data_IF_141418967999
#
_entry.id   IF_141418967999
#
_cell.length_a   1.000
_cell.length_b   1.000
_cell.length_c   1.000
_cell.angle_alpha   90.00
_cell.angle_beta   90.00
_cell.angle_gamma   90.00
#
_symmetry.space_group_name_H-M   'P 1'
#
loop_
_entity.id
_entity.type
_entity.pdbx_description
1 polymer ?
#
# COMPACT_ATOMS: atom_id res chain seq x y z
N UNK A 1 7.43 -39.74 13.25
CA UNK A 1 7.08 -40.86 12.43
C UNK A 1 8.37 -41.43 11.97
N UNK A 2 8.75 -42.52 11.77
CA UNK A 2 9.71 -43.12 10.74
C UNK A 2 9.52 -43.12 9.27
N UNK A 3 10.48 -42.72 8.31
CA UNK A 3 10.68 -42.85 7.24
C UNK A 3 9.93 -43.66 6.44
N UNK A 4 8.72 -43.55 6.00
CA UNK A 4 7.84 -44.35 4.99
C UNK A 4 7.79 -43.77 3.59
N UNK A 5 7.57 -44.92 2.97
CA UNK A 5 7.01 -44.17 1.44
C UNK A 5 5.73 -43.35 1.62
N UNK A 6 4.60 -43.60 2.62
CA UNK A 6 3.47 -43.10 2.82
C UNK A 6 3.93 -41.63 4.06
N UNK A 7 5.24 -41.23 4.49
CA UNK A 7 5.78 -40.07 4.92
C UNK A 7 5.84 -39.42 3.56
N UNK A 8 6.49 -40.41 2.55
CA UNK A 8 7.15 -39.08 1.26
C UNK A 8 6.25 -38.57 0.74
N UNK A 9 5.23 -39.56 0.65
CA UNK A 9 3.89 -39.00 -0.43
C UNK A 9 3.43 -38.35 0.46
N UNK A 10 3.19 -38.09 1.55
CA UNK A 10 2.48 -36.89 2.05
C UNK A 10 3.36 -35.68 2.18
N UNK A 11 4.45 -35.31 2.06
CA UNK A 11 5.45 -34.79 1.53
C UNK A 11 4.87 -34.13 0.01
N UNK A 12 5.17 -34.50 -0.59
CA UNK A 12 4.96 -34.20 -1.56
C UNK A 12 3.22 -33.59 -2.13
N UNK A 13 2.61 -34.50 -1.17
CA UNK A 13 1.17 -33.87 -1.87
C UNK A 13 0.96 -32.46 -0.76
N UNK A 14 1.60 -32.31 -0.24
CA UNK A 14 1.39 -31.00 0.59
C UNK A 14 2.30 -29.99 -0.03
N UNK A 15 3.42 -30.16 -0.50
CA UNK A 15 4.45 -29.80 -1.44
C UNK A 15 3.42 -29.04 -2.69
N UNK A 16 2.83 -30.14 -3.02
CA UNK A 16 1.98 -29.70 -4.38
C UNK A 16 0.45 -28.61 -4.24
N UNK A 17 0.37 -28.96 -3.51
CA UNK A 17 -1.25 -28.07 -3.10
C UNK A 17 -0.34 -26.93 -2.21
N UNK A 18 0.16 -26.64 -1.62
CA UNK A 18 1.23 -25.32 -1.56
C UNK A 18 1.12 -24.10 -2.72
N UNK A 19 2.03 -25.33 -3.34
CA UNK A 19 2.30 -24.87 -4.60
C UNK A 19 0.89 -24.15 -5.22
N UNK A 20 0.38 -25.07 -5.52
CA UNK A 20 -1.19 -24.88 -6.81
C UNK A 20 -1.93 -23.93 -5.73
N UNK A 21 -1.58 -23.30 -4.38
CA UNK A 21 -2.43 -22.22 -3.59
C UNK A 21 -1.30 -20.66 -3.97
N UNK A 22 -0.20 -21.24 -3.93
CA UNK A 22 0.76 -19.99 -3.97
C UNK A 22 0.49 -19.58 -5.67
N UNK A 23 0.83 -20.18 -6.45
CA UNK A 23 0.25 -20.16 -8.10
C UNK A 23 -1.08 -19.10 -7.84
N UNK A 24 -1.92 -19.36 -7.67
CA UNK A 24 -3.45 -18.89 -7.50
C UNK A 24 -2.91 -17.74 -6.46
N UNK A 25 -2.31 -16.79 -5.75
CA UNK A 25 -1.56 -15.97 -5.07
C UNK A 25 -3.00 -15.79 -3.96
N UNK A 26 -3.35 -17.04 -3.12
CA UNK A 26 -4.49 -16.07 -2.19
C UNK A 26 -4.21 -15.55 -1.55
N UNK A 27 -3.35 -15.43 -0.54
CA UNK A 27 -2.49 -14.57 0.22
C UNK A 27 -2.89 -12.99 -0.10
N UNK A 28 -2.30 -12.83 -1.44
CA UNK A 28 -2.56 -11.20 -2.05
C UNK A 28 -3.78 -10.95 -2.64
N UNK A 29 -4.75 -12.20 -2.88
CA UNK A 29 -6.27 -11.73 -3.34
C UNK A 29 -7.07 -11.65 -2.22
N UNK A 30 -6.30 -11.84 -1.02
CA UNK A 30 -6.92 -11.89 0.27
C UNK A 30 -6.57 -10.51 1.12
N UNK A 31 -5.20 -9.97 1.04
CA UNK A 31 -4.83 -9.18 1.11
C UNK A 31 -5.27 -7.78 0.51
N UNK A 32 -5.40 -7.81 -0.95
CA UNK A 32 -6.56 -7.43 -1.92
C UNK A 32 -7.62 -7.19 -1.63
N UNK A 33 -8.43 -7.74 -1.33
CA UNK A 33 -9.92 -7.83 -0.86
C UNK A 33 -9.78 -6.98 0.52
N UNK A 34 -9.10 -7.32 1.85
CA UNK A 34 -9.02 -6.87 3.01
C UNK A 34 -8.80 -4.55 2.97
N UNK A 35 -7.68 -4.63 1.67
CA UNK A 35 -7.76 -3.20 1.76
C UNK A 35 -8.67 -2.56 0.94
N UNK A 36 -9.56 -3.31 -0.04
CA UNK A 36 -10.10 -2.72 -0.54
C UNK A 36 -11.60 -2.35 0.60
N UNK A 37 -12.16 -3.01 1.09
CA UNK A 37 -12.83 -3.30 2.35
C UNK A 37 -12.62 -2.16 3.60
N UNK A 38 -11.51 -2.07 3.58
CA UNK A 38 -10.53 -1.15 4.59
C UNK A 38 -10.85 0.58 3.78
N UNK A 39 -10.88 0.52 2.96
CA UNK A 39 -10.80 1.72 2.13
C UNK A 39 -12.29 2.53 1.86
N UNK A 40 -13.28 0.98 1.32
CA UNK A 40 -14.56 1.75 0.94
C UNK A 40 -14.98 1.53 2.54
N UNK A 41 -14.81 1.14 3.75
CA UNK A 41 -15.21 1.43 5.03
C UNK A 41 -15.13 3.02 5.54
N UNK A 42 -13.72 3.62 5.10
CA UNK A 42 -13.50 4.95 5.00
C UNK A 42 -13.86 5.57 4.18
N UNK A 43 -14.12 5.14 3.10
CA UNK A 43 -14.91 6.22 2.03
C UNK A 43 -16.42 6.02 2.56
N UNK A 44 -17.44 5.10 2.84
CA UNK A 44 -18.73 5.23 3.45
C UNK A 44 -18.76 6.26 4.48
N UNK A 45 -17.64 5.88 5.25
CA UNK A 45 -17.75 6.99 7.27
C UNK A 45 -17.71 8.53 6.33
N UNK A 46 -16.82 8.53 5.56
CA UNK A 46 -17.23 9.77 5.07
C UNK A 46 -18.19 10.68 4.55
N UNK A 47 -19.11 9.59 3.19
CA UNK A 47 -19.79 9.65 3.04
C UNK A 47 -21.23 9.90 3.92
N UNK A 48 -21.17 9.00 5.05
CA UNK A 48 -22.48 9.05 6.08
C UNK A 48 -22.19 10.38 6.45
N UNK A 49 -21.16 10.85 7.18
CA UNK A 49 -20.88 11.82 7.73
C UNK A 49 -21.45 13.47 6.61
N UNK A 50 -21.18 13.00 4.92
CA UNK A 50 -21.81 14.28 4.33
C UNK A 50 -23.20 14.45 4.04
N UNK A 51 -23.68 13.07 4.08
CA UNK A 51 -25.42 12.52 3.99
C UNK A 51 -25.63 13.91 5.41
N UNK A 52 -25.42 13.66 6.79
CA UNK A 52 -25.82 13.85 7.38
C UNK A 52 -25.65 15.67 7.42
N UNK A 53 -24.50 16.14 6.96
CA UNK A 53 -24.44 17.26 6.86
C UNK A 53 -25.69 17.97 5.89
N UNK A 54 -25.90 17.08 4.57
CA UNK A 54 -26.47 17.73 3.82
C UNK A 54 -28.26 17.56 3.80
N UNK A 55 -28.37 16.88 4.72
CA UNK A 55 -29.68 16.65 5.42
C UNK A 55 -30.00 17.96 5.74
N UNK A 56 -29.53 17.79 7.08
CA UNK A 56 -29.24 18.95 7.85
C UNK A 56 -29.32 20.36 7.04
N UNK A 57 -28.54 20.66 5.79
CA UNK A 57 -28.77 21.91 4.94
C UNK A 57 -30.11 21.84 4.33
N UNK A 58 -30.25 20.35 3.58
CA UNK A 58 -32.02 20.47 2.82
C UNK A 58 -33.41 20.53 4.39
N UNK A 59 -33.20 20.03 5.30
CA UNK A 59 -34.08 20.13 6.63
C UNK A 59 -34.37 22.31 6.60
N UNK A 60 -33.09 22.45 6.75
CA UNK A 60 -33.07 24.45 6.92
C UNK A 60 -33.67 25.03 5.87
N UNK A 61 -33.25 24.50 4.34
CA UNK A 61 -33.57 24.86 3.19
C UNK A 61 -35.14 24.67 3.39
N UNK A 62 -35.55 23.55 3.60
CA UNK A 62 -37.41 23.66 3.58
C UNK A 62 -37.61 24.36 4.58
N UNK A 63 -37.13 24.37 5.42
CA UNK A 63 -37.86 25.19 7.15
C UNK A 63 -37.61 26.97 6.68
N UNK A 64 -37.35 27.20 5.96
CA UNK A 64 -36.92 28.30 5.15
C UNK A 64 -37.95 29.00 4.55
N UNK A 65 -38.40 28.02 3.54
CA UNK A 65 -39.33 27.82 2.52
C UNK A 65 -41.00 27.75 3.25
N UNK A 66 -41.02 27.08 4.10
CA UNK A 66 -42.41 26.67 5.18
C UNK A 66 -42.52 27.97 6.03
N UNK A 67 -41.38 28.61 6.31
CA UNK A 67 -41.26 30.14 7.08
C UNK A 67 -42.15 31.21 6.27
N UNK A 68 -41.00 31.14 5.04
CA UNK A 68 -42.04 32.30 3.77
C UNK A 68 -43.36 32.07 4.00
N UNK A 69 -43.57 30.89 3.55
CA UNK A 69 -45.20 30.65 3.16
C UNK A 69 -45.77 31.18 4.10
N UNK A 70 -45.63 30.56 5.61
CA UNK A 70 -46.33 30.70 6.48
C UNK A 70 -46.61 32.80 6.91
N UNK A 71 -45.43 33.11 6.58
CA UNK A 71 -45.47 34.57 6.63
C UNK A 71 -46.34 35.59 5.50
N UNK A 72 -46.61 34.63 4.59
CA UNK A 72 -46.77 35.83 3.00
C UNK A 72 -47.52 36.31 3.04
N UNK A 73 -48.84 37.05 4.32
CA UNK A 73 -49.47 37.89 4.10
C UNK A 73 -48.41 39.37 4.60
N UNK A 74 -47.64 39.02 5.69
CA UNK A 74 -47.09 40.11 6.22
C UNK A 74 -45.71 39.98 5.28
N UNK A 75 -45.34 39.83 4.19
CA UNK A 75 -44.55 39.89 3.33
C UNK A 75 -44.74 40.55 2.10
N UNK A 76 -45.91 39.99 1.53
CA UNK A 76 -46.37 40.96 0.80
C UNK A 76 -47.04 42.08 0.92
N UNK A 77 -47.58 42.44 2.31
CA UNK A 77 -47.60 43.62 2.86
C UNK A 77 -46.30 44.74 2.61
N UNK A 78 -45.02 44.00 3.51
CA UNK A 78 -43.81 44.53 3.46
C UNK A 78 -42.99 44.55 2.03
N UNK A 79 -43.20 43.82 0.61
CA UNK A 79 -42.69 44.11 -0.16
C UNK A 79 -43.66 43.66 -1.38
N UNK A 80 -44.62 43.60 -1.45
CA UNK A 80 -45.37 43.74 -2.51
C UNK A 80 -45.78 42.18 -3.26
N UNK A 81 -46.64 41.28 -3.64
CA UNK A 81 -46.96 40.07 -4.68
C UNK A 81 -45.42 39.80 -5.01
N UNK A 82 -44.92 41.03 -6.07
CA UNK A 82 -44.11 40.30 -7.24
C UNK A 82 -42.44 40.32 -6.30
N UNK A 83 -42.36 40.97 -4.73
CA UNK A 83 -40.99 40.69 -4.06
C UNK A 83 -41.62 39.46 -3.08
N UNK A 84 -42.79 39.08 -2.86
CA UNK A 84 -42.56 37.79 -2.22
C UNK A 84 -42.49 36.46 -3.32
N UNK A 85 -42.83 36.84 -4.36
CA UNK A 85 -42.95 35.54 -5.52
C UNK A 85 -41.42 35.70 -5.91
N UNK A 86 -40.61 36.58 -6.15
CA UNK A 86 -39.39 36.05 -6.38
C UNK A 86 -38.61 35.96 -4.59
N UNK A 87 -38.78 35.86 -3.58
CA UNK A 87 -38.28 35.12 -2.45
C UNK A 87 -38.59 34.01 -2.64
N UNK A 88 -39.66 33.51 -2.75
CA UNK A 88 -40.58 32.17 -2.62
C UNK A 88 -39.42 31.45 -3.76
N UNK A 89 -39.20 31.77 -4.73
CA UNK A 89 -38.98 31.08 -5.98
C UNK A 89 -37.83 30.47 -5.59
N UNK A 90 -36.63 31.57 -5.09
CA UNK A 90 -35.42 31.93 -4.53
C UNK A 90 -35.15 30.46 -3.62
N UNK A 91 -36.08 30.62 -2.30
CA UNK A 91 -35.72 29.87 -1.52
C UNK A 91 -36.88 28.22 -2.26
N UNK A 92 -37.29 28.16 -2.65
CA UNK A 92 -37.75 26.78 -3.53
C UNK A 92 -36.76 26.26 -4.05
N UNK A 93 -35.90 27.13 -4.99
CA UNK A 93 -34.30 26.92 -5.84
C UNK A 93 -33.52 26.48 -5.29
N UNK A 94 -33.31 27.14 -3.82
CA UNK A 94 -32.28 26.35 -3.07
C UNK A 94 -32.86 24.66 -2.26
N UNK A 95 -34.18 24.98 -2.19
CA UNK A 95 -34.80 23.83 -1.21
C UNK A 95 -34.20 22.78 -2.08
N UNK A 96 -34.94 22.63 -3.57
CA UNK A 96 -34.87 21.87 -4.89
C UNK A 96 -33.25 21.37 -4.89
N UNK A 97 -32.47 22.40 -5.09
CA UNK A 97 -30.48 22.33 -4.82
C UNK A 97 -30.15 21.19 -3.88
N UNK A 98 -30.33 21.89 -2.65
CA UNK A 98 -30.32 20.91 -1.32
C UNK A 98 -30.60 20.11 -1.23
N UNK A 99 -31.96 19.44 -1.96
CA UNK A 99 -32.30 18.18 -1.96
C UNK A 99 -31.69 16.95 -2.87
N UNK A 100 -31.47 18.08 -4.18
CA UNK A 100 -30.68 17.00 -5.17
C UNK A 100 -29.66 16.81 -4.91
N UNK A 101 -28.38 17.61 -4.22
CA UNK A 101 -27.36 17.43 -3.58
C UNK A 101 -27.41 15.94 -2.60
N UNK A 102 -28.33 16.26 -1.78
CA UNK A 102 -28.35 14.97 -0.39
C UNK A 102 -28.99 13.67 -1.40
N UNK A 103 -29.38 13.68 -2.50
CA UNK A 103 -29.79 12.39 -3.12
C UNK A 103 -28.79 11.93 -3.53
N UNK A 104 -27.96 13.00 -4.25
CA UNK A 104 -26.63 12.30 -4.96
C UNK A 104 -26.14 11.65 -4.27
N UNK A 105 -25.45 12.20 -2.72
CA UNK A 105 -24.37 11.49 -1.84
C UNK A 105 -25.73 10.19 -1.29
N UNK A 106 -26.70 10.43 -0.72
CA UNK A 106 -27.61 8.75 -0.34
C UNK A 106 -27.35 7.91 -1.67
N UNK A 107 -27.08 8.16 -3.34
CA UNK A 107 -27.04 7.09 -4.15
C UNK A 107 -25.86 6.97 -3.92
N UNK A 108 -24.73 7.93 -3.66
CA UNK A 108 -23.38 7.09 -3.70
C UNK A 108 -23.10 6.46 -2.18
N UNK A 109 -23.58 6.40 -1.38
CA UNK A 109 -23.43 5.87 0.03
C UNK A 109 -24.17 4.70 -0.39
N UNK A 110 -25.23 4.70 -0.69
CA UNK A 110 -25.82 3.16 -1.11
C UNK A 110 -25.21 2.24 -2.26
N UNK A 111 -24.52 2.80 -3.29
CA UNK A 111 -23.49 2.22 -3.52
C UNK A 111 -22.33 1.58 -2.95
N UNK A 112 -21.87 2.36 -2.26
CA UNK A 112 -20.51 2.05 -1.68
C UNK A 112 -20.95 0.86 -0.59
N UNK A 113 -22.32 1.39 0.07
CA UNK A 113 -22.74 -0.07 0.69
C UNK A 113 -23.01 -1.39 0.41
N UNK A 114 -23.29 -1.10 -0.97
CA UNK A 114 -23.51 -2.72 -1.92
C UNK A 114 -22.05 -3.15 -2.24
N UNK A 115 -21.33 -2.29 -2.56
CA UNK A 115 -19.66 -3.04 -2.92
C UNK A 115 -19.04 -3.40 -1.69
N UNK A 116 -19.69 -2.67 -0.33
CA UNK A 116 -19.18 -3.42 1.31
C UNK A 116 -19.59 -4.74 1.15
N UNK A 117 -21.11 -5.17 0.86
CA UNK A 117 -21.21 -6.07 1.45
C UNK A 117 -20.85 -7.58 0.21
N UNK A 118 -20.54 -6.67 -0.75
CA UNK A 118 -20.23 -7.98 -1.74
C UNK A 118 -18.54 -8.20 -1.74
N UNK A 119 -18.14 -7.29 -0.91
CA UNK A 119 -16.62 -7.69 -0.75
C UNK A 119 -16.56 -8.61 0.42
N UNK A 120 -17.48 -8.09 1.73
CA UNK A 120 -17.57 -8.82 2.63
C UNK A 120 -18.16 -10.59 2.89
N UNK A 121 -18.89 -10.63 1.74
CA UNK A 121 -19.22 -12.05 1.42
C UNK A 121 -17.90 -12.81 0.55
N UNK A 122 -17.51 -12.32 0.05
CA UNK A 122 -16.19 -12.55 -0.21
C UNK A 122 -14.78 -12.84 0.41
N UNK A 123 -14.71 -12.20 1.36
CA UNK A 123 -13.59 -12.02 2.12
C UNK A 123 -13.39 -13.48 3.06
N UNK A 124 -14.30 -14.25 3.71
CA UNK A 124 -13.84 -15.87 4.46
C UNK A 124 -13.79 -16.55 3.55
N UNK A 125 -14.18 -16.17 2.22
CA UNK A 125 -13.68 -17.74 1.24
C UNK A 125 -12.45 -17.52 0.75
N UNK A 126 -11.99 -16.19 0.73
CA UNK A 126 -10.09 -15.97 0.71
C UNK A 126 -9.54 -15.95 1.36
N UNK A 127 -10.01 -16.18 2.86
CA UNK A 127 -9.48 -16.10 4.10
C UNK A 127 -8.89 -17.70 4.26
N UNK A 128 -10.46 -18.24 4.07
CA UNK A 128 -10.24 -19.82 4.38
C UNK A 128 -9.45 -20.24 3.25
N UNK A 129 -9.06 -19.91 2.40
CA UNK A 129 -7.47 -20.53 1.52
C UNK A 129 -6.60 -20.07 1.66
N UNK A 130 -6.36 -18.90 2.53
CA UNK A 130 -5.14 -18.58 3.17
C UNK A 130 -4.76 -19.52 4.31
N UNK A 131 -5.74 -19.86 5.81
CA UNK A 131 -5.80 -20.43 6.38
C UNK A 131 -5.45 -21.77 6.10
N UNK A 132 -6.07 -22.39 4.93
CA UNK A 132 -5.59 -23.65 4.45
C UNK A 132 -4.13 -23.55 3.95
N UNK A 133 -3.53 -22.55 3.33
CA UNK A 133 -2.14 -22.72 3.12
C UNK A 133 -1.70 -22.89 4.56
N UNK A 134 -1.51 -21.68 5.46
CA UNK A 134 -0.87 -22.18 6.42
C UNK A 134 -0.87 -23.36 7.68
N UNK A 135 -1.90 -23.58 7.23
CA UNK A 135 -2.21 -25.00 7.94
C UNK A 135 -1.01 -26.41 7.13
N UNK A 136 -1.27 -26.22 5.59
CA UNK A 136 -0.53 -26.90 4.66
C UNK A 136 1.33 -26.60 5.09
N UNK A 137 1.80 -25.86 4.89
CA UNK A 137 2.90 -25.12 5.20
C UNK A 137 3.43 -25.59 6.62
N UNK A 138 2.44 -25.38 7.95
CA UNK A 138 2.84 -26.15 9.27
C UNK A 138 3.02 -27.38 9.42
N UNK A 139 2.27 -28.09 8.34
CA UNK A 139 1.88 -29.75 8.12
C UNK A 139 3.51 -30.33 7.07
N UNK A 140 3.57 -29.44 6.69
CA UNK A 140 5.07 -30.10 6.01
C UNK A 140 6.09 -29.43 6.42
N UNK A 141 6.24 -28.97 7.54
CA UNK A 141 7.60 -28.57 8.16
C UNK A 141 7.35 -29.65 9.39
N UNK A 142 6.42 -29.86 10.27
CA UNK A 142 6.02 -31.36 10.83
C UNK A 142 6.51 -32.56 9.65
N UNK A 143 6.79 -32.79 8.57
CA UNK A 143 6.94 -33.80 8.24
C UNK A 143 8.68 -33.77 8.07
N UNK A 144 8.96 -32.43 7.50
CA UNK A 144 10.16 -32.56 7.48
C UNK A 144 11.02 -32.92 8.35
N UNK A 145 10.38 -32.14 9.56
CA UNK A 145 10.89 -32.10 11.66
C UNK A 145 10.59 -33.74 11.66
N UNK A 146 9.75 -34.83 11.07
CA UNK A 146 9.57 -35.86 11.46
C UNK A 146 10.62 -36.91 10.53
N UNK A 147 10.97 -36.41 9.69
CA UNK A 147 12.19 -37.20 8.60
C UNK A 147 13.59 -37.19 9.00
N UNK A 148 14.10 -35.68 9.20
CA UNK A 148 15.22 -35.35 9.32
C UNK A 148 15.54 -35.17 11.13
N UNK A 149 14.82 -35.40 11.59
CA UNK A 149 14.64 -35.35 13.12
C UNK A 149 14.98 -34.25 13.73
N UNK A 150 14.60 -33.29 13.44
CA UNK A 150 14.72 -31.57 13.84
C UNK A 150 16.32 -31.05 13.17
N UNK A 151 16.73 -31.57 12.43
CA UNK A 151 17.64 -30.84 11.88
C UNK A 151 17.60 -30.79 10.38
N UNK A 152 18.77 -29.64 9.71
CA UNK A 152 18.16 -30.00 8.34
C UNK A 152 18.36 -31.21 7.48
N UNK A 153 18.07 -31.65 6.46
CA UNK A 153 18.71 -32.76 5.41
C UNK A 153 20.09 -32.34 4.90
N UNK A 154 20.24 -31.16 4.47
CA UNK A 154 21.50 -30.64 4.19
C UNK A 154 21.55 -29.43 4.30
N UNK A 155 23.05 -28.98 4.62
CA UNK A 155 23.96 -27.42 4.23
C UNK A 155 23.69 -26.72 3.32
N UNK A 156 23.22 -27.37 2.17
CA UNK A 156 22.16 -26.48 1.21
C UNK A 156 21.04 -25.98 1.03
N UNK A 157 20.37 -27.35 1.77
CA UNK A 157 18.58 -26.94 2.29
C UNK A 157 19.35 -25.37 3.37
N UNK A 158 19.56 -25.93 4.11
CA UNK A 158 19.69 -24.56 5.62
C UNK A 158 20.19 -23.21 4.83
N UNK A 159 21.37 -23.27 3.66
CA UNK A 159 21.72 -22.06 3.16
C UNK A 159 20.48 -21.47 2.29
N UNK A 160 19.87 -22.33 1.64
CA UNK A 160 18.58 -21.92 0.64
C UNK A 160 17.59 -21.25 1.59
N UNK A 161 17.07 -21.85 2.39
CA UNK A 161 15.95 -21.89 3.80
C UNK A 161 16.73 -20.39 4.22
N UNK A 162 17.91 -19.91 4.30
CA UNK A 162 18.35 -18.43 4.64
C UNK A 162 17.92 -17.37 3.69
N UNK A 163 18.68 -18.02 3.03
CA UNK A 163 18.13 -16.88 1.17
C UNK A 163 16.98 -16.37 0.83
N UNK A 164 16.20 -17.28 1.58
CA UNK A 164 14.59 -17.22 1.17
C UNK A 164 13.82 -16.44 2.24
N UNK A 165 14.88 -16.37 3.49
CA UNK A 165 14.51 -15.56 4.82
C UNK A 165 14.75 -14.38 4.22
N UNK A 166 16.00 -13.82 3.86
CA UNK A 166 16.11 -12.82 3.49
C UNK A 166 15.21 -12.42 2.03
N UNK A 167 15.13 -12.88 1.50
CA UNK A 167 14.08 -11.96 0.38
C UNK A 167 12.74 -12.10 0.42
N UNK A 168 12.21 -12.70 1.33
CA UNK A 168 10.98 -12.27 2.01
C UNK A 168 11.06 -11.19 2.74
N UNK A 169 12.01 -11.09 3.71
CA UNK A 169 12.51 -9.81 4.52
C UNK A 169 12.60 -8.52 3.80
N UNK A 170 13.31 -8.98 2.70
CA UNK A 170 13.91 -7.71 1.81
C UNK A 170 12.51 -7.16 0.96
N UNK A 171 11.56 -8.23 0.65
CA UNK A 171 9.91 -7.89 0.13
C UNK A 171 9.25 -7.21 0.81
N UNK A 172 9.40 -7.63 2.36
CA UNK A 172 8.24 -7.14 3.44
C UNK A 172 8.77 -5.84 3.19
N UNK A 173 10.08 -5.38 3.59
CA UNK A 173 10.43 -3.83 3.73
C UNK A 173 10.24 -2.91 2.41
N UNK A 174 10.41 -3.47 1.12
CA UNK A 174 10.26 -3.13 -0.02
C UNK A 174 8.40 -2.63 -0.07
N UNK A 175 7.18 -3.67 0.50
CA UNK A 175 5.98 -3.47 0.35
C UNK A 175 5.47 -2.53 1.35
N UNK A 176 6.32 -1.95 2.73
CA UNK A 176 5.56 -1.60 3.60
C UNK A 176 6.29 0.40 2.98
N UNK A 177 7.30 0.34 2.14
CA UNK A 177 7.90 1.49 1.97
C UNK A 177 6.56 1.91 0.69
N UNK A 178 6.63 0.57 -0.46
CA UNK A 178 5.55 0.77 -1.07
C UNK A 178 3.97 1.17 -0.80
N UNK A 179 3.63 1.08 0.71
CA UNK A 179 2.45 1.46 1.15
C UNK A 179 2.69 2.74 1.67
N UNK A 180 3.80 3.43 1.95
CA UNK A 180 3.88 4.77 3.02
C UNK A 180 3.38 5.59 1.22
N UNK A 181 4.43 5.16 0.15
CA UNK A 181 4.83 6.28 -0.61
C UNK A 181 3.51 6.25 -1.96
N UNK A 182 2.51 5.37 -1.72
CA UNK A 182 1.58 4.92 -2.13
C UNK A 182 0.58 6.31 -1.51
N UNK A 183 0.62 5.74 -0.52
CA UNK A 183 -1.08 6.99 0.69
C UNK A 183 -0.48 8.30 0.42
N UNK A 184 1.10 8.45 0.51
CA UNK A 184 1.76 10.15 0.67
C UNK A 184 1.06 11.02 -1.06
N UNK A 185 0.99 9.77 -1.55
CA UNK A 185 0.88 10.24 -3.59
C UNK A 185 -0.74 10.68 -3.45
N UNK A 186 -1.33 10.04 -2.71
CA UNK A 186 -2.82 10.38 -2.85
C UNK A 186 -3.12 11.46 -1.92
N UNK A 187 -2.39 11.37 -0.61
CA UNK A 187 -2.33 12.83 -0.07
C UNK A 187 -2.27 13.76 -1.54
N UNK A 188 -0.90 14.21 -1.49
CA UNK A 188 -0.25 14.75 -2.81
C UNK A 188 -1.14 15.32 -3.60
N UNK A 189 -2.21 13.88 -4.39
CA UNK A 189 -3.00 14.46 -5.56
C UNK A 189 -4.21 15.17 -4.40
N UNK A 190 -4.43 15.06 -3.63
CA UNK A 190 -5.25 15.98 -3.50
C UNK A 190 -4.66 17.11 -3.10
N UNK A 191 -3.97 17.23 -2.21
CA UNK A 191 -2.92 18.79 -2.09
C UNK A 191 -3.08 19.35 -3.72
N UNK A 192 -3.03 19.05 -4.84
CA UNK A 192 -2.63 19.75 -5.96
C UNK A 192 -3.73 20.16 -6.17
N UNK A 193 -5.00 19.52 -5.92
CA UNK A 193 -6.41 19.72 -6.40
C UNK A 193 -6.92 20.82 -5.80
N UNK A 194 -6.48 20.63 -4.11
CA UNK A 194 -7.39 21.78 -3.23
C UNK A 194 -6.13 23.08 -3.91
N UNK A 195 -4.90 23.05 -4.06
CA UNK A 195 -4.23 24.16 -4.34
C UNK A 195 -4.85 24.82 -6.03
N UNK A 196 -5.65 24.00 -6.34
CA UNK A 196 -5.78 24.23 -8.19
C UNK A 196 -7.26 24.83 -7.60
N UNK A 197 -8.02 24.43 -6.80
CA UNK A 197 -9.20 25.12 -6.55
C UNK A 197 -9.04 26.43 -5.83
N UNK A 198 -7.67 26.32 -5.21
CA UNK A 198 -7.72 27.49 -3.85
C UNK A 198 -7.44 28.94 -5.40
N UNK A 199 -6.40 28.33 -6.36
CA UNK A 199 -5.91 29.50 -7.25
C UNK A 199 -6.88 30.02 -7.78
N UNK A 200 -8.19 29.01 -8.46
CA UNK A 200 -8.78 29.58 -8.79
C UNK A 200 -9.62 30.52 -7.92
N UNK A 201 -10.64 29.88 -6.86
CA UNK A 201 -11.22 30.98 -5.99
C UNK A 201 -10.35 32.47 -6.11
N UNK A 202 -8.72 32.21 -6.04
CA UNK A 202 -8.37 33.81 -5.73
C UNK A 202 -8.44 34.73 -7.01
N UNK A 203 -8.46 33.83 -8.13
CA UNK A 203 -8.31 34.20 -9.32
C UNK A 203 -9.78 35.23 -9.40
N UNK A 204 -10.40 34.18 -9.28
CA UNK A 204 -12.11 34.96 -9.46
C UNK A 204 -12.66 36.44 -8.54
N UNK A 205 -11.94 36.56 -7.78
CA UNK A 205 -12.31 38.04 -7.33
C UNK A 205 -11.82 38.74 -8.15
N UNK A 206 -11.04 38.98 -9.07
CA UNK A 206 -10.54 40.01 -10.07
C UNK A 206 -12.18 40.06 -10.71
N UNK A 207 -13.42 39.19 -10.86
CA UNK A 207 -14.39 39.00 -11.29
C UNK A 207 -15.29 39.78 -10.35
N UNK A 208 -15.25 39.59 -8.75
CA UNK A 208 -16.51 40.44 -7.93
C UNK A 208 -16.00 41.68 -7.60
N UNK A 209 -16.78 42.60 -8.03
CA UNK A 209 -16.97 44.35 -8.25
C UNK A 209 -16.33 44.69 -6.36
N UNK A 210 -15.82 45.64 -6.92
CA UNK A 210 -15.15 45.75 -5.42
C UNK A 210 -16.23 46.54 -4.24
N UNK A 211 -17.22 46.97 -4.78
CA UNK A 211 -18.60 47.19 -4.34
C UNK A 211 -18.91 46.41 -3.47
N UNK A 212 -19.01 44.98 -3.78
CA UNK A 212 -19.48 43.97 -3.04
C UNK A 212 -18.81 43.32 -1.89
N UNK A 213 -18.34 44.14 -0.95
CA UNK A 213 -17.27 43.43 0.10
C UNK A 213 -17.78 42.03 0.53
N UNK A 214 -19.00 41.42 0.86
CA UNK A 214 -19.53 40.31 1.23
C UNK A 214 -19.19 39.03 0.50
N UNK A 215 -19.31 39.17 -1.09
CA UNK A 215 -18.99 38.24 -1.87
C UNK A 215 -17.72 38.12 -2.48
N UNK A 216 -16.49 39.43 -1.83
CA UNK A 216 -15.48 38.98 -2.10
C UNK A 216 -14.92 38.22 -0.84
N UNK A 217 -15.20 38.71 0.35
CA UNK A 217 -14.87 37.75 1.85
C UNK A 217 -15.28 36.60 1.50
N UNK A 218 -16.40 35.93 0.99
CA UNK A 218 -16.92 34.89 0.88
C UNK A 218 -16.20 34.13 -0.12
N UNK A 219 -15.56 34.54 -1.27
CA UNK A 219 -14.75 34.16 -2.46
C UNK A 219 -13.18 33.36 -1.72
N UNK A 220 -12.72 34.36 -1.14
CA UNK A 220 -11.32 34.43 -0.13
C UNK A 220 -11.38 33.36 0.71
N UNK A 221 -12.85 33.43 1.39
CA UNK A 221 -12.79 32.06 2.24
C UNK A 221 -12.97 31.34 2.05
N UNK A 222 -13.69 30.61 0.44
CA UNK A 222 -12.70 29.58 -0.52
C UNK A 222 -11.82 29.11 -0.46
N UNK A 223 -10.75 30.26 -0.93
CA UNK A 223 -9.60 30.24 -1.30
C UNK A 223 -9.14 29.29 -0.22
N UNK A 224 -9.16 30.54 1.16
CA UNK A 224 -8.29 30.23 2.43
C UNK A 224 -8.32 28.87 3.03
N UNK A 225 -9.84 28.18 2.83
CA UNK A 225 -10.13 26.79 3.34
C UNK A 225 -9.65 25.62 2.01
N UNK A 226 -9.86 25.73 0.82
CA UNK A 226 -9.09 24.87 0.32
C UNK A 226 -7.08 24.78 0.73
N UNK A 227 -6.96 26.21 0.59
CA UNK A 227 -5.45 26.14 1.16
C UNK A 227 -4.99 25.59 2.42
N UNK A 228 -6.02 25.71 3.81
CA UNK A 228 -6.01 24.97 4.96
C UNK A 228 -5.91 23.38 4.53
N UNK A 229 -6.70 23.12 3.79
CA UNK A 229 -7.20 21.09 3.10
C UNK A 229 -5.40 21.11 2.66
N UNK A 230 -5.12 21.64 1.84
CA UNK A 230 -3.81 21.54 0.78
C UNK A 230 -2.65 21.71 1.86
N UNK A 231 -2.12 22.32 2.41
CA UNK A 231 -1.13 22.48 3.89
C UNK A 231 -1.04 21.25 4.48
N UNK A 232 -2.62 20.96 5.40
CA UNK A 232 -2.90 19.50 5.96
C UNK A 232 -2.21 18.16 5.08
N UNK A 233 -2.96 18.15 3.71
CA UNK A 233 -2.56 17.33 2.99
C UNK A 233 -0.72 17.10 3.08
N UNK A 234 0.03 18.38 2.31
CA UNK A 234 1.08 18.06 2.41
C UNK A 234 1.90 17.61 3.59
N UNK A 235 1.77 18.42 4.76
CA UNK A 235 2.45 18.02 6.10
C UNK A 235 2.17 16.72 6.52
N UNK A 236 0.67 15.97 6.21
CA UNK A 236 0.55 14.65 6.74
C UNK A 236 1.35 13.67 5.54
N UNK A 237 1.74 13.97 4.58
CA UNK A 237 2.02 13.33 3.71
C UNK A 237 3.97 12.71 4.09
N UNK A 238 4.35 14.52 4.58
CA UNK A 238 5.33 14.54 5.29
C UNK A 238 5.74 13.53 6.55
N UNK A 239 4.76 13.84 7.00
CA UNK A 239 4.90 12.41 8.32
C UNK A 239 4.63 11.38 8.38
N UNK A 240 4.28 11.22 6.68
CA UNK A 240 4.27 9.04 6.36
C UNK A 240 5.93 9.17 6.12
N UNK A 241 6.29 10.43 5.82
CA UNK A 241 7.74 10.07 5.17
C UNK A 241 8.60 10.56 6.18
N UNK A 242 8.81 10.58 7.39
CA UNK A 242 9.55 11.22 8.03
C UNK A 242 11.05 11.93 7.89
N UNK A 243 11.65 10.56 7.63
CA UNK A 243 13.49 10.49 6.90
C UNK A 243 13.32 10.66 5.35
N UNK A 244 12.32 11.51 4.89
CA UNK A 244 12.49 11.98 3.50
C UNK A 244 12.51 13.58 3.42
N UNK A 245 13.55 14.17 2.86
CA UNK A 245 13.71 15.72 2.74
C UNK A 245 12.32 15.73 1.31
N UNK A 246 12.05 16.52 0.98
CA UNK A 246 10.90 17.10 -0.12
C UNK A 246 11.80 17.68 -0.70
N UNK A 247 11.91 17.43 -2.11
CA UNK A 247 12.19 18.39 -2.83
C UNK A 247 11.81 19.82 -3.37
N UNK A 248 10.39 19.74 -3.56
CA UNK A 248 9.63 20.64 -3.28
C UNK A 248 8.34 20.71 -2.20
N UNK A 249 7.96 21.76 -1.64
CA UNK A 249 7.13 22.16 -0.46
C UNK A 249 7.77 21.51 0.63
N UNK A 250 9.28 21.72 0.75
CA UNK A 250 9.90 21.89 2.05
C UNK A 250 9.19 22.49 3.37
N UNK A 251 9.06 22.40 4.55
CA UNK A 251 9.01 22.78 5.53
C UNK A 251 8.94 24.41 5.89
N UNK A 252 10.03 25.33 4.99
CA UNK A 252 9.88 26.82 4.58
C UNK A 252 9.21 27.22 3.53
N UNK A 253 8.80 26.52 2.42
CA UNK A 253 8.14 26.82 1.92
C UNK A 253 6.06 26.80 2.56
N UNK A 254 6.28 25.74 3.43
CA UNK A 254 4.89 25.88 3.74
C UNK A 254 4.38 26.82 4.89
N UNK A 255 5.66 27.10 5.53
CA UNK A 255 5.44 28.67 6.55
C UNK A 255 5.44 29.53 5.75
N UNK A 256 5.77 29.81 4.49
CA UNK A 256 5.57 30.73 3.51
C UNK A 256 4.03 31.00 3.25
N UNK A 257 4.13 29.62 2.93
CA UNK A 257 2.65 29.71 2.03
C UNK A 257 1.10 29.79 3.09
N UNK A 258 1.81 29.57 4.55
CA UNK A 258 0.68 29.81 5.95
C UNK A 258 0.65 31.28 5.76
N UNK A 259 1.83 31.51 5.93
CA UNK A 259 1.95 33.05 6.35
C UNK A 259 1.26 33.91 5.52
N UNK A 260 1.47 33.87 4.12
CA UNK A 260 0.33 34.29 2.85
C UNK A 260 -1.02 34.20 3.37
N UNK A 261 -1.10 33.33 3.14
CA UNK A 261 -2.70 32.51 3.84
C UNK A 261 -3.54 33.35 4.79
N UNK A 262 -2.48 33.52 6.25
CA UNK A 262 -3.25 34.25 7.02
C UNK A 262 -2.97 35.96 7.33
N UNK A 263 -2.90 36.32 5.73
CA UNK A 263 -2.47 37.94 5.10
C UNK A 263 -3.71 37.91 4.59
N UNK A 264 -4.11 36.87 3.78
CA UNK A 264 -5.20 36.61 2.60
C UNK A 264 -6.59 37.79 2.64
N UNK A 265 -6.86 38.38 3.88
CA UNK A 265 -7.79 39.11 3.41
C UNK A 265 -7.43 40.63 3.27
N UNK A 266 -6.07 40.95 3.74
CA UNK A 266 -5.78 42.18 3.79
C UNK A 266 -5.11 42.43 2.36
N UNK A 267 -4.62 41.34 1.90
CA UNK A 267 -4.09 40.94 0.64
C UNK A 267 -5.24 41.47 -0.06
N UNK A 268 -6.17 41.00 -0.22
CA UNK A 268 -6.96 41.65 -1.47
C UNK A 268 -7.82 42.54 -1.47
N UNK A 269 -7.43 43.88 -0.69
CA UNK A 269 -7.51 45.09 -0.95
C UNK A 269 -6.88 45.69 -1.38
N UNK A 270 -5.14 45.60 -1.40
CA UNK A 270 -4.35 46.18 -2.52
C UNK A 270 -4.19 45.60 -3.72
N UNK A 271 -4.30 46.25 -5.00
CA UNK A 271 -3.50 45.38 -6.32
C UNK A 271 -2.01 44.76 -6.04
N UNK A 272 -1.32 45.40 -5.65
CA UNK A 272 -0.17 44.95 -5.79
C UNK A 272 -0.08 43.71 -4.86
N UNK A 273 -0.55 43.90 -3.65
CA UNK A 273 -0.69 42.58 -2.20
C UNK A 273 -1.92 41.39 -3.07
N UNK A 274 -2.45 41.37 -3.47
CA UNK A 274 -3.30 40.94 -4.46
C UNK A 274 -2.20 39.71 -5.58
N UNK A 275 -2.01 40.82 -6.14
CA UNK A 275 -0.68 39.88 -7.13
C UNK A 275 0.13 39.04 -6.46
N UNK A 276 1.07 39.74 -5.46
CA UNK A 276 1.93 38.75 -4.76
C UNK A 276 1.62 37.81 -3.91
N UNK A 277 0.46 37.68 -3.41
CA UNK A 277 -0.39 36.55 -3.14
C UNK A 277 -0.86 35.51 -4.04
N UNK A 278 -1.22 35.87 -5.33
CA UNK A 278 -1.53 35.10 -6.15
C UNK A 278 -0.25 34.42 -6.89
N UNK A 279 1.01 35.29 -6.94
CA UNK A 279 1.80 34.51 -7.31
C UNK A 279 2.47 33.46 -6.30
N UNK A 280 2.20 33.49 -5.08
CA UNK A 280 2.57 32.69 -3.98
C UNK A 280 1.87 31.26 -4.27
N UNK A 281 0.35 31.94 -4.21
CA UNK A 281 -0.46 30.03 -4.51
C UNK A 281 -0.53 29.36 -5.85
N UNK A 282 0.40 30.71 -6.41
CA UNK A 282 0.31 29.66 -8.11
C UNK A 282 1.81 28.97 -7.94
N UNK A 283 2.60 29.73 -7.80
CA UNK A 283 3.72 29.22 -7.30
C UNK A 283 3.94 27.92 -6.71
N UNK A 284 3.41 27.60 -5.02
CA UNK A 284 3.17 26.35 -4.47
C UNK A 284 2.05 25.77 -5.19
N UNK A 285 1.69 25.69 -5.88
CA UNK A 285 0.66 25.51 -6.67
C UNK A 285 1.30 23.83 -7.50
N UNK A 286 1.81 24.97 -8.98
CA UNK A 286 2.99 24.22 -9.28
C UNK A 286 4.43 23.42 -8.72
N UNK A 287 4.98 23.91 -7.74
CA UNK A 287 5.43 22.96 -6.82
C UNK A 287 5.33 22.01 -6.39
N UNK A 288 3.66 22.04 -5.80
CA UNK A 288 2.91 20.44 -5.54
C UNK A 288 2.75 19.56 -6.30
N UNK A 289 2.70 20.41 -7.41
CA UNK A 289 2.58 19.35 -8.47
C UNK A 289 3.60 18.50 -9.30
N UNK A 290 4.72 19.36 -8.92
CA UNK A 290 6.09 18.89 -9.49
C UNK A 290 6.40 17.73 -8.39
N UNK A 291 6.19 17.94 -6.77
CA UNK A 291 6.16 17.23 -5.81
C UNK A 291 5.57 16.03 -5.93
N UNK A 292 4.26 15.71 -6.45
CA UNK A 292 3.45 14.92 -6.97
C UNK A 292 4.39 13.94 -8.24
N UNK A 293 5.07 14.40 -9.44
CA UNK A 293 5.09 13.57 -10.34
C UNK A 293 6.62 13.07 -9.62
N UNK A 294 7.56 13.45 -8.84
CA UNK A 294 8.30 13.11 -8.10
C UNK A 294 8.37 12.22 -7.13
N UNK A 295 7.08 11.93 -6.97
CA UNK A 295 6.53 10.86 -6.16
C UNK A 295 5.96 9.72 -7.15
N UNK A 296 5.50 10.18 -8.08
CA UNK A 296 5.18 9.06 -9.18
C UNK A 296 6.92 8.51 -9.60
N UNK A 297 7.62 9.20 -10.22
CA UNK A 297 9.24 9.16 -10.64
C UNK A 297 9.68 8.26 -9.34
N UNK A 298 9.37 8.04 -8.13
CA UNK A 298 10.16 7.24 -7.02
C UNK A 298 9.37 6.12 -7.13
N UNK A 299 8.57 5.88 -6.76
CA UNK A 299 7.49 4.83 -7.07
C UNK A 299 7.46 3.81 -8.43
N UNK A 300 7.41 4.51 -9.35
CA UNK A 300 7.30 4.10 -10.62
C UNK A 300 9.17 3.10 -11.14
N UNK A 301 10.08 3.99 -11.19
CA UNK A 301 11.01 3.85 -11.23
C UNK A 301 11.91 3.25 -10.45
N UNK A 302 12.00 3.31 -9.16
CA UNK A 302 12.66 2.66 -8.26
C UNK A 302 11.72 1.40 -7.23
N UNK A 303 10.80 1.53 -6.64
CA UNK A 303 9.94 1.00 -5.70
C UNK A 303 8.92 -0.05 -6.29
N UNK A 304 8.38 0.12 -7.25
CA UNK A 304 7.77 -1.26 -8.23
C UNK A 304 9.04 -2.34 -9.04
N UNK A 305 9.74 -1.63 -9.54
CA UNK A 305 11.10 -2.12 -10.13
C UNK A 305 11.88 -2.76 -8.79
N UNK A 306 12.22 -2.56 -7.51
CA UNK A 306 12.96 -3.22 -7.11
C UNK A 306 11.80 -4.05 -5.91
N UNK A 307 10.63 -4.14 -6.01
CA UNK A 307 9.72 -4.80 -5.82
C UNK A 307 9.40 -6.40 -6.89
N UNK A 308 9.76 -5.87 -8.12
CA UNK A 308 9.38 -7.11 -8.83
C UNK A 308 10.88 -7.78 -9.28
N UNK A 309 11.96 -7.29 -8.81
CA UNK A 309 13.33 -7.89 -8.66
C UNK A 309 13.21 -8.99 -7.43
N UNK A 310 12.89 -8.36 -5.92
CA UNK A 310 12.72 -8.67 -5.09
C UNK A 310 11.58 -10.48 -5.36
N UNK A 311 10.54 -10.18 -5.85
CA UNK A 311 9.57 -11.32 -6.17
C UNK A 311 10.23 -12.13 -6.97
N UNK A 312 10.99 -11.79 -8.08
CA UNK A 312 11.39 -12.74 -8.90
C UNK A 312 12.50 -13.94 -8.02
N UNK A 313 13.60 -13.04 -7.07
CA UNK A 313 14.23 -13.31 -6.54
C UNK A 313 13.86 -14.37 -5.20
N UNK A 314 13.15 -13.84 -4.66
CA UNK A 314 12.13 -14.90 -3.56
C UNK A 314 11.58 -16.01 -4.58
N UNK A 315 10.73 -16.02 -5.50
CA UNK A 315 10.54 -17.13 -6.17
C UNK A 315 11.23 -17.99 -6.86
N UNK A 316 12.59 -17.58 -6.91
CA UNK A 316 13.71 -18.75 -7.39
C UNK A 316 14.36 -18.97 -6.40
N UNK A 317 14.48 -18.43 -5.06
CA UNK A 317 14.94 -19.08 -3.88
C UNK A 317 13.99 -20.12 -3.91
N UNK A 318 13.05 -20.22 -3.70
CA UNK A 318 11.87 -20.75 -3.15
C UNK A 318 11.95 -22.09 -3.84
N UNK A 319 12.08 -21.90 -5.09
CA UNK A 319 11.80 -23.03 -6.57
C UNK A 319 13.61 -23.71 -5.84
N UNK A 320 14.24 -23.29 -5.81
CA UNK A 320 15.81 -24.13 -5.34
C UNK A 320 15.57 -25.00 -4.22
N UNK A 321 14.75 -24.15 -3.23
CA UNK A 321 14.97 -24.62 -1.58
C UNK A 321 13.99 -26.19 -1.89
N UNK A 322 12.83 -26.07 -2.69
CA UNK A 322 11.71 -27.39 -3.13
C UNK A 322 13.16 -28.18 -3.96
N UNK A 323 13.79 -27.83 -4.41
CA UNK A 323 14.25 -28.89 -5.96
C UNK A 323 15.17 -29.49 -4.97
N UNK A 324 16.03 -28.98 -3.91
CA UNK A 324 17.13 -29.77 -2.81
C UNK A 324 16.49 -30.58 -2.17
N UNK A 325 15.18 -30.23 -1.29
CA UNK A 325 14.17 -30.80 -0.75
C UNK A 325 13.89 -32.15 -1.31
N UNK A 326 13.57 -32.24 -2.57
CA UNK A 326 12.82 -33.07 -3.17
C UNK A 326 13.79 -34.27 -3.48
N UNK A 327 15.32 -33.49 -4.02
CA UNK A 327 16.79 -34.28 -3.96
C UNK A 327 16.91 -34.99 -2.68
N UNK A 328 16.96 -34.37 -1.14
CA UNK A 328 16.87 -35.21 0.15
C UNK A 328 16.05 -36.25 0.03
N UNK A 329 14.65 -35.92 -0.32
CA UNK A 329 14.26 -37.35 -0.30
C UNK A 329 14.19 -38.32 -1.20
N UNK A 330 14.71 -37.87 -2.34
CA UNK A 330 14.47 -38.96 -3.07
C UNK A 330 16.48 -39.84 -2.85
N UNK A 331 17.15 -39.61 -2.36
CA UNK A 331 18.74 -39.97 -1.46
C UNK A 331 18.11 -40.77 -0.35
N UNK A 332 17.25 -40.21 0.25
CA UNK A 332 16.49 -41.02 2.12
C UNK A 332 15.97 -42.20 1.10
N UNK A 333 15.28 -42.06 0.60
CA UNK A 333 14.24 -43.32 0.06
C UNK A 333 15.09 -44.30 -0.56
N UNK A 334 16.03 -44.24 -1.51
CA UNK A 334 16.66 -45.03 -2.28
C UNK A 334 18.34 -45.44 -0.73
N UNK A 335 18.53 -44.96 0.23
CA UNK A 335 19.26 -45.73 1.14
C UNK A 335 18.61 -46.31 1.93
N UNK A 336 17.26 -46.05 2.09
CA UNK A 336 16.79 -47.11 2.97
C UNK A 336 15.56 -48.31 2.30
N UNK A 337 15.92 -48.29 0.84
CA UNK A 337 14.90 -49.25 -0.07
C UNK A 337 13.70 -49.37 0.07
N UNK A 338 13.10 -47.88 0.03
CA UNK A 338 11.81 -47.62 0.26
C UNK A 338 11.25 -47.31 -1.36
N UNK A 339 10.66 -48.27 -1.75
CA UNK A 339 10.06 -48.39 -3.58
C UNK A 339 9.02 -47.17 -3.58
N UNK A 340 9.72 -46.01 -3.84
CA UNK A 340 9.19 -44.75 -4.18
C UNK A 340 9.39 -43.96 -5.63
N UNK A 341 7.83 -43.74 -6.88
CA UNK A 341 8.32 -43.31 -7.60
C UNK A 341 8.10 -41.48 -7.38
N UNK A 342 9.14 -40.89 -7.40
CA UNK A 342 8.96 -39.37 -7.15
C UNK A 342 8.75 -38.71 -8.48
N UNK A 343 9.04 -39.39 -9.86
CA UNK A 343 8.90 -38.81 -10.59
C UNK A 343 7.27 -38.56 -11.06
N UNK A 344 6.42 -39.87 -10.66
CA UNK A 344 5.15 -39.78 -11.05
C UNK A 344 4.05 -39.20 -10.01
N UNK A 345 4.70 -39.16 -8.50
CA UNK A 345 4.33 -37.92 -7.66
C UNK A 345 4.21 -36.56 -7.52
N UNK A 346 5.58 -35.84 -8.63
CA UNK A 346 6.10 -34.59 -9.12
C UNK A 346 4.38 -34.44 -9.67
N UNK A 347 3.18 -33.72 -9.42
CA UNK A 347 2.62 -33.47 -10.84
C UNK A 347 3.41 -32.34 -11.86
N UNK A 348 3.81 -32.84 -13.00
CA UNK A 348 4.09 -32.19 -14.06
C UNK A 348 3.14 -31.31 -14.99
N UNK A 349 2.70 -30.23 -13.84
CA UNK A 349 1.27 -29.13 -14.25
C UNK A 349 2.35 -28.03 -14.19
N UNK A 350 2.42 -27.52 -15.60
CA UNK A 350 2.67 -26.31 -16.17
C UNK A 350 4.17 -25.76 -15.72
N UNK A 351 4.96 -25.31 -17.06
CA UNK A 351 5.16 -24.30 -16.61
C UNK A 351 4.73 -23.00 -16.87
N UNK A 352 5.24 -22.30 -16.04
CA UNK A 352 4.77 -20.90 -15.38
C UNK A 352 4.57 -20.08 -17.26
N UNK A 353 3.09 -20.02 -17.45
CA UNK A 353 2.28 -18.90 -17.77
C UNK A 353 2.18 -17.95 -16.71
N UNK A 354 2.70 -16.86 -17.60
CA UNK A 354 3.64 -16.09 -16.82
C UNK A 354 2.95 -15.38 -15.44
N UNK A 355 3.15 -14.51 -14.68
CA UNK A 355 3.20 -13.57 -13.78
C UNK A 355 2.06 -12.23 -14.57
N UNK A 356 1.00 -13.02 -14.83
CA UNK A 356 -0.25 -11.45 -14.62
C UNK A 356 -0.41 -10.70 -14.04
N UNK A 357 0.43 -9.58 -12.79
CA UNK A 357 -0.47 -9.38 -12.13
C UNK A 357 -1.82 -9.36 -12.51
N UNK A 358 -2.70 -9.56 -11.65
CA UNK A 358 -4.26 -8.54 -11.86
C UNK A 358 -3.97 -6.70 -11.90
N UNK A 359 -3.85 -6.33 -12.72
CA UNK A 359 -4.18 -4.86 -13.09
C UNK A 359 -4.41 -4.59 -11.87
N UNK A 360 -3.58 -3.52 -11.02
CA UNK A 360 -3.63 -2.36 -10.08
C UNK A 360 -4.41 -1.67 -10.35
N UNK A 361 -5.36 -1.42 -11.06
CA UNK A 361 -6.30 0.05 -10.89
C UNK A 361 -6.75 0.42 -9.22
N UNK A 362 -6.14 1.59 -8.89
CA UNK A 362 -5.80 1.61 -7.21
C UNK A 362 -7.26 2.52 -7.62
N UNK A 363 -8.54 1.65 -5.97
CA UNK A 363 -9.13 2.13 -5.94
C UNK A 363 -9.21 3.37 -5.55
N UNK A 364 -10.41 4.19 -6.64
CA UNK A 364 -9.85 5.69 -6.66
C UNK A 364 -8.95 6.45 -8.14
N UNK A 365 -9.13 5.68 -8.94
CA UNK A 365 -10.21 5.86 -10.53
C UNK A 365 -10.72 7.30 -9.67
N UNK A 366 -10.62 8.20 -9.76
CA UNK A 366 -10.73 9.73 -9.43
C UNK A 366 -10.21 9.93 -11.00
N UNK A 367 -11.07 10.53 -12.14
CA UNK A 367 -10.82 10.83 -13.72
C UNK A 367 -9.75 11.80 -13.44
N UNK A 368 -8.88 11.22 -13.74
CA UNK A 368 -7.66 12.34 -13.97
C UNK A 368 -8.10 13.49 -14.81
N UNK A 369 -8.51 14.11 -14.62
CA UNK A 369 -8.38 15.93 -15.02
C UNK A 369 -6.99 15.97 -15.54
N UNK A 370 -6.30 15.69 -16.42
CA UNK A 370 -5.82 16.29 -17.26
C UNK A 370 -5.47 17.94 -17.05
N UNK A 371 -4.31 18.31 -16.26
CA UNK A 371 -3.75 19.44 -15.75
C UNK A 371 -2.59 19.26 -16.68
N UNK A 372 -2.34 19.55 -17.37
CA UNK A 372 -0.98 19.47 -17.80
C UNK A 372 0.24 20.25 -17.52
N UNK A 373 0.76 20.06 -16.65
CA UNK A 373 1.71 20.52 -15.79
C UNK A 373 3.11 19.61 -16.55
N UNK A 374 3.92 21.20 -17.13
CA UNK A 374 5.23 20.98 -17.55
C UNK A 374 5.92 19.87 -16.90
N UNK A 375 6.89 18.91 -18.00
CA UNK A 375 8.02 18.04 -17.17
C UNK A 375 8.84 18.80 -16.54
N UNK A 376 9.16 18.31 -15.33
CA UNK A 376 10.30 18.53 -14.22
C UNK A 376 11.94 18.22 -15.16
N UNK A 377 12.53 19.16 -15.53
CA UNK A 377 14.05 18.74 -15.90
C UNK A 377 14.78 18.49 -14.44
N UNK A 378 15.65 17.61 -14.76
CA UNK A 378 16.50 16.78 -13.19
C UNK A 378 15.95 16.26 -12.12
N UNK A 379 14.69 15.56 -12.20
CA UNK A 379 14.26 14.58 -11.61
C UNK A 379 15.38 13.66 -10.84
N UNK A 380 15.80 13.06 -11.47
CA UNK A 380 17.46 12.27 -10.84
C UNK A 380 18.15 12.68 -10.36
N UNK A 381 18.50 13.55 -10.17
CA UNK A 381 19.52 14.44 -9.53
C UNK A 381 18.84 14.54 -7.95
N UNK A 382 17.56 14.54 -8.08
CA UNK A 382 16.91 14.52 -6.46
C UNK A 382 15.94 13.41 -5.99
N UNK A 383 16.71 12.50 -6.39
CA UNK A 383 15.66 10.93 -6.05
C UNK A 383 16.31 10.15 -4.40
N UNK A 384 15.59 10.15 -3.64
CA UNK A 384 15.82 9.53 -2.64
C UNK A 384 16.94 8.44 -2.52
N UNK A 385 17.87 8.15 -1.79
CA UNK A 385 18.99 7.21 -1.58
C UNK A 385 17.85 5.72 -1.40
N UNK A 386 18.28 4.70 -1.20
CA UNK A 386 17.66 3.19 -1.14
C UNK A 386 17.46 3.14 0.07
N UNK A 387 18.27 3.66 1.13
CA UNK A 387 18.35 3.45 2.85
C UNK A 387 17.54 4.69 3.03
N UNK A 388 17.24 5.53 2.12
CA UNK A 388 16.15 6.31 2.76
C UNK A 388 14.45 6.12 2.58
N UNK A 389 14.89 5.30 0.99
CA UNK A 389 13.63 4.95 0.60
C UNK A 389 12.75 3.42 1.53
N UNK A 390 13.75 2.44 1.67
CA UNK A 390 13.32 1.04 2.24
C UNK A 390 14.30 0.83 3.50
N UNK A 391 14.82 1.73 3.88
CA UNK A 391 15.71 1.81 5.63
C UNK A 391 17.26 1.17 5.23
N UNK A 392 17.50 0.66 6.46
CA UNK A 392 18.79 0.33 6.35
C UNK A 392 18.83 -1.58 5.85
N UNK A 393 19.14 -1.59 4.41
CA UNK A 393 19.52 -3.00 3.70
C UNK A 393 20.40 -3.13 3.69
N UNK A 394 21.54 -2.36 3.88
CA UNK A 394 22.69 -3.31 4.34
C UNK A 394 22.96 -3.66 5.65
N UNK A 395 22.43 -3.17 6.78
CA UNK A 395 22.54 -3.51 7.77
C UNK A 395 21.39 -5.39 8.00
N UNK A 396 20.64 -5.18 6.83
CA UNK A 396 20.26 -6.62 6.66
C UNK A 396 20.93 -7.62 5.72
N UNK A 397 21.50 -7.36 5.01
CA UNK A 397 22.67 -8.40 4.12
C UNK A 397 23.44 -8.82 5.27
N UNK A 398 24.55 -7.69 6.07
CA UNK A 398 25.30 -7.86 7.39
C UNK A 398 24.51 -8.99 8.41
N UNK A 399 23.49 -8.95 8.57
CA UNK A 399 23.06 -9.74 9.82
C UNK A 399 22.61 -11.23 9.05
N UNK A 400 22.44 -11.17 7.68
CA UNK A 400 22.22 -12.84 6.96
C UNK A 400 23.82 -13.16 6.53
N UNK A 401 25.14 -12.19 6.15
CA UNK A 401 26.00 -12.75 6.23
C UNK A 401 26.93 -13.51 7.32
N UNK A 402 26.22 -12.84 8.23
CA UNK A 402 26.73 -13.38 9.79
C UNK A 402 25.98 -14.81 10.02
N UNK A 403 24.22 -14.79 9.49
CA UNK A 403 24.04 -16.02 9.91
C UNK A 403 24.25 -16.99 9.09
N UNK A 404 24.43 -16.72 7.76
CA UNK A 404 25.53 -17.92 6.87
C UNK A 404 27.28 -18.22 7.37
N UNK A 405 27.70 -16.97 8.19
CA UNK A 405 29.03 -17.47 7.92
C UNK A 405 28.66 -18.31 9.77
N UNK A 406 28.11 -17.94 10.43
CA UNK A 406 27.80 -18.81 11.94
C UNK A 406 27.63 -20.22 11.10
N UNK A 407 26.54 -20.64 10.42
CA UNK A 407 26.39 -21.81 9.48
C UNK A 407 27.83 -22.68 8.79
N UNK A 408 28.45 -21.67 8.41
CA UNK A 408 29.69 -22.62 8.11
C UNK A 408 30.53 -22.90 8.60
N UNK A 409 30.88 -22.17 10.07
CA UNK A 409 31.28 -22.53 11.39
C UNK A 409 30.55 -23.58 11.77
N UNK A 410 29.49 -23.75 12.03
CA UNK A 410 28.91 -25.02 12.93
C UNK A 410 29.07 -26.06 11.76
N UNK A 411 29.14 -26.25 10.64
CA UNK A 411 28.87 -27.40 9.55
C UNK A 411 30.56 -27.52 9.41
N UNK A 412 31.97 -26.72 9.55
CA UNK A 412 33.65 -27.31 9.67
C UNK A 412 33.25 -27.66 11.01
N UNK A 413 33.00 -27.15 12.32
CA UNK A 413 32.85 -27.94 13.46
C UNK A 413 32.65 -29.42 13.63
N UNK A 414 31.13 -29.48 12.92
CA UNK A 414 30.48 -30.60 12.92
C UNK A 414 31.03 -32.09 12.06
N UNK A 415 31.48 -31.47 10.51
CA UNK A 415 32.48 -32.26 10.12
C UNK A 415 34.01 -32.35 10.58
N UNK A 416 34.62 -31.79 11.12
CA UNK A 416 36.14 -31.64 12.21
C UNK A 416 35.52 -32.76 13.09
N UNK A 417 34.12 -32.94 13.91
CA UNK A 417 34.17 -33.67 14.78
C UNK A 417 33.80 -34.94 14.42
N UNK A 418 33.33 -35.44 13.05
CA UNK A 418 32.71 -36.72 12.45
C UNK A 418 34.42 -37.32 11.77
N UNK A 419 35.46 -36.23 11.41
CA UNK A 419 36.78 -36.87 10.93
C UNK A 419 37.18 -37.22 11.98
N UNK A 420 37.11 -36.80 12.97
CA UNK A 420 38.04 -37.12 14.54
C UNK A 420 37.86 -38.25 14.85
N UNK A 421 36.00 -38.57 14.79
CA UNK A 421 35.97 -39.67 15.37
C UNK A 421 35.90 -40.95 14.62
N UNK A 422 36.08 -40.87 13.04
CA UNK A 422 36.54 -41.35 11.95
C UNK A 422 37.79 -41.91 12.32
N UNK A 423 39.15 -41.16 12.92
CA UNK A 423 40.44 -41.83 12.68
C UNK A 423 40.45 -42.18 13.91
N UNK A 424 39.78 -41.94 14.73
CA UNK A 424 39.74 -42.71 16.49
C UNK A 424 39.57 -44.25 15.95
N UNK A 425 38.25 -44.48 15.38
CA UNK A 425 37.98 -45.84 15.10
C UNK A 425 39.03 -45.91 13.90
N UNK A 426 39.71 -45.58 13.18
CA UNK A 426 40.79 -46.17 12.28
C UNK A 426 42.22 -46.43 13.12
N UNK A 427 42.14 -45.78 14.18
CA UNK A 427 43.28 -46.07 15.25
C UNK A 427 43.23 -47.15 16.16
N UNK A 428 42.13 -47.04 16.51
CA UNK A 428 41.37 -48.78 16.83
C UNK A 428 41.88 -49.50 16.25
N UNK A 429 41.27 -49.85 15.07
CA UNK A 429 41.34 -50.75 13.74
C UNK A 429 42.81 -50.94 13.50
N UNK A 430 43.53 -50.53 13.26
CA UNK A 430 45.25 -50.50 13.57
C UNK A 430 45.96 -50.97 14.83
N UNK A 431 45.56 -50.94 15.71
CA UNK A 431 45.75 -51.19 17.32
C UNK A 431 45.55 -52.77 17.44
N UNK A 432 44.13 -53.08 17.09
CA UNK A 432 43.64 -54.42 16.83
C UNK A 432 44.21 -55.62 15.39
N UNK A 433 44.61 -54.62 14.58
CA UNK A 433 45.38 -55.63 13.54
C UNK A 433 46.52 -55.92 13.86
N UNK A 434 47.63 -54.58 14.34
CA UNK A 434 48.74 -55.06 15.14
C UNK A 434 48.86 -56.07 16.00
N UNK A 435 47.81 -55.89 17.36
CA UNK A 435 47.77 -57.05 18.15
C UNK A 435 47.40 -59.00 17.57
N UNK A 436 46.80 -58.56 16.31
CA UNK A 436 46.49 -60.14 16.02
C UNK A 436 47.46 -60.36 15.43
N UNK A 437 48.84 -59.37 14.72
CA UNK A 437 49.75 -60.16 13.84
C UNK A 437 51.09 -60.51 14.83
N UNK A 438 51.19 -60.04 16.02
CA UNK A 438 51.91 -60.13 17.38
C UNK A 438 52.18 -61.24 17.95
N UNK A 439 50.59 -61.88 17.83
CA UNK A 439 50.65 -63.95 18.39
C UNK A 439 50.21 -64.40 16.63
#
# INVERSE_FOLDING_TARGET
MALSADTIKKYVTLDNKIHELELKNSRKAYEQLENHLKNLKGEQTTQKAQFELKSKATAKEKSDVDNLSKTMEQTVLDKGKDGYEKAMNKEEAEYLEALASQDMVKKNLDKTEQAIKEIEAKLPAAKAEVDVLDKLCKEQEEVLNSIFKGSYGSALENRLEADLDMMQEKKQRIDVARYKWTNGRVLLQHAVNQLAAATTCWSDLKKVPTGDSQRRYHEATKARNNLIAAIQNIQSTQKYLDNITFPYCDQKEIVTLEKAMNNMYTDMMTPDRYQHAEACYTTTQKRCAALLQWFDAVINTTILKDLNDANAKAAEAEKHLRAERMRLLKVLADEQNIAFDMDEAVQKKGEAQGMQEPDVKPAGELQQENTPSPPMKNIADKMPSQDEIFGNMEELKKVHDQRISEYQKVEEMNKARMDQGLQEKLAERRQRRMKQTAS
#
